data_IF_846202185006
#
_entry.id   IF_846202185006
#
_cell.length_a   1.000
_cell.length_b   1.000
_cell.length_c   1.000
_cell.angle_alpha   90.00
_cell.angle_beta   90.00
_cell.angle_gamma   90.00
#
_symmetry.space_group_name_H-M   'P 1'
#
loop_
_entity.id
_entity.type
_entity.pdbx_description
1 polymer ?
#
# COMPACT_ATOMS: atom_id res chain seq x y z
N UNK A 1 -2.20 -31.51 -9.50
CA UNK A 1 -1.81 -31.64 -7.81
C UNK A 1 -0.63 -30.93 -7.58
N UNK A 2 -0.97 -29.47 -7.36
CA UNK A 2 -0.07 -28.60 -7.42
C UNK A 2 -0.16 -28.17 -5.54
N UNK A 3 0.90 -28.75 -4.55
CA UNK A 3 1.11 -27.89 -3.90
C UNK A 3 2.20 -27.50 -3.35
N UNK A 4 3.04 -26.51 -2.68
CA UNK A 4 3.80 -26.47 -1.99
C UNK A 4 5.50 -26.03 -2.54
N UNK A 5 5.51 -24.65 -2.93
CA UNK A 5 6.81 -24.02 -2.94
C UNK A 5 7.14 -22.73 -2.21
N UNK A 6 6.05 -21.97 -1.99
CA UNK A 6 6.18 -20.94 -1.68
C UNK A 6 6.40 -20.38 -0.08
N UNK A 7 7.01 -21.16 0.35
CA UNK A 7 7.25 -20.92 2.18
C UNK A 7 8.44 -20.18 2.48
N UNK A 8 9.78 -20.22 1.35
CA UNK A 8 11.15 -19.86 1.75
C UNK A 8 11.08 -18.36 1.18
N UNK A 9 10.64 -18.07 -0.34
CA UNK A 9 10.71 -16.52 -0.32
C UNK A 9 10.45 -15.75 0.32
N UNK A 10 9.06 -15.79 1.26
CA UNK A 10 8.48 -15.02 2.33
C UNK A 10 9.58 -14.37 3.44
N UNK A 11 10.08 -15.39 3.44
CA UNK A 11 11.24 -15.52 4.71
C UNK A 11 12.65 -14.87 4.21
N UNK A 12 13.26 -14.60 3.37
CA UNK A 12 14.28 -13.78 2.66
C UNK A 12 14.36 -12.53 2.16
N UNK A 13 13.03 -11.82 1.87
CA UNK A 13 13.13 -10.46 1.54
C UNK A 13 13.26 -9.55 2.87
N UNK A 14 12.98 -10.18 4.07
CA UNK A 14 12.20 -9.19 5.01
C UNK A 14 13.16 -8.32 6.45
N UNK A 15 14.58 -8.45 6.15
CA UNK A 15 15.55 -8.31 7.34
C UNK A 15 16.36 -6.97 6.85
N UNK A 16 17.08 -7.00 5.96
CA UNK A 16 18.13 -5.46 5.62
C UNK A 16 18.45 -5.83 4.14
N UNK A 17 17.89 -6.94 3.23
CA UNK A 17 18.69 -7.03 1.95
C UNK A 17 17.91 -6.76 0.78
N UNK A 18 16.71 -6.60 0.70
CA UNK A 18 16.30 -5.89 -0.64
C UNK A 18 16.39 -4.45 -1.33
N UNK A 19 17.41 -3.88 -1.81
CA UNK A 19 17.69 -2.62 -1.71
C UNK A 19 16.67 -1.28 -2.05
N UNK A 20 16.07 -0.06 -1.56
CA UNK A 20 15.11 0.59 -1.84
C UNK A 20 15.06 0.88 -3.95
N UNK A 21 16.25 0.64 -4.17
CA UNK A 21 16.41 0.38 -6.05
C UNK A 21 15.61 -0.49 -6.30
N UNK A 22 15.28 -1.83 -6.33
CA UNK A 22 14.67 -2.85 -6.57
C UNK A 22 13.46 -2.00 -6.81
N UNK A 23 12.61 -1.73 -5.77
CA UNK A 23 11.46 -1.05 -5.88
C UNK A 23 11.42 -0.45 -6.52
N UNK A 24 11.77 0.85 -6.56
CA UNK A 24 12.37 1.90 -7.46
C UNK A 24 12.38 1.72 -8.71
N UNK A 25 13.38 0.52 -9.47
CA UNK A 25 12.96 -0.06 -10.68
C UNK A 25 11.92 -0.26 -10.77
N UNK A 26 11.23 -1.47 -10.53
CA UNK A 26 9.83 -1.76 -10.62
C UNK A 26 8.68 -1.02 -10.60
N UNK A 27 8.82 0.09 -10.68
CA UNK A 27 7.95 1.46 -10.23
C UNK A 27 8.49 2.22 -11.29
N UNK A 28 9.44 2.50 -12.05
CA UNK A 28 10.04 3.03 -13.34
C UNK A 28 9.38 2.02 -14.45
N UNK A 29 9.20 0.96 -13.90
CA UNK A 29 9.16 0.15 -15.47
C UNK A 29 7.37 0.11 -15.32
N UNK A 30 6.58 0.40 -14.60
CA UNK A 30 5.24 0.47 -13.87
C UNK A 30 4.67 -1.03 -13.78
N UNK A 31 5.51 -1.56 -13.22
CA UNK A 31 4.40 -2.85 -12.51
C UNK A 31 4.66 -3.38 -11.07
N UNK A 32 5.36 -2.30 -10.40
CA UNK A 32 5.61 -2.32 -9.01
C UNK A 32 4.15 -2.50 -8.13
N UNK A 33 3.42 -2.35 -8.89
CA UNK A 33 1.90 -2.03 -7.97
C UNK A 33 1.39 -3.26 -7.98
N UNK A 34 0.90 -3.90 -9.37
CA UNK A 34 0.83 -5.50 -9.72
C UNK A 34 1.42 -6.37 -8.39
N UNK A 35 2.82 -6.17 -8.41
CA UNK A 35 3.87 -6.80 -7.96
C UNK A 35 3.33 -7.29 -6.70
N UNK A 36 3.31 -5.58 -5.58
CA UNK A 36 2.81 -5.86 -4.57
C UNK A 36 1.61 -6.54 -4.06
N UNK A 37 0.73 -6.11 -4.98
CA UNK A 37 -0.59 -6.90 -4.56
C UNK A 37 -0.44 -8.41 -4.99
N UNK A 38 0.13 -9.05 -6.22
CA UNK A 38 0.23 -10.53 -6.13
C UNK A 38 1.34 -11.19 -5.54
N UNK A 39 2.22 -10.79 -4.80
CA UNK A 39 3.48 -11.18 -4.01
C UNK A 39 3.39 -10.39 -3.03
N UNK A 40 3.03 -9.18 -2.14
CA UNK A 40 3.31 -8.82 -0.92
C UNK A 40 1.99 -8.33 0.08
N UNK A 41 0.91 -8.73 -0.91
CA UNK A 41 -0.59 -8.53 -0.26
C UNK A 41 -0.38 -8.48 1.51
N UNK A 42 -0.18 -9.44 1.95
CA UNK A 42 -0.57 -10.24 3.35
C UNK A 42 0.71 -8.83 4.22
N UNK A 43 1.53 -8.30 3.52
CA UNK A 43 2.54 -7.86 3.98
C UNK A 43 2.03 -6.14 4.22
N UNK A 44 1.73 -5.58 2.83
CA UNK A 44 1.05 -4.71 2.35
C UNK A 44 -0.29 -4.18 3.42
N UNK A 45 -0.92 -5.02 3.99
CA UNK A 45 -1.80 -5.17 4.65
C UNK A 45 -1.34 -4.97 6.57
N UNK A 46 -0.62 -5.59 6.97
CA UNK A 46 0.00 -5.95 8.20
C UNK A 46 1.02 -4.97 8.19
N UNK A 47 2.10 -3.99 7.58
CA UNK A 47 2.90 -3.24 7.85
C UNK A 47 2.57 -2.37 7.01
N UNK A 48 1.96 -1.20 8.12
CA UNK A 48 1.76 0.22 7.84
C UNK A 48 2.92 0.71 7.10
N UNK A 49 3.97 0.70 8.20
CA UNK A 49 5.33 1.05 7.40
C UNK A 49 5.64 1.17 5.78
N UNK A 50 6.14 -0.45 5.69
CA UNK A 50 6.12 -1.20 4.63
C UNK A 50 5.16 -0.57 3.64
N UNK A 51 3.91 -0.60 3.55
CA UNK A 51 2.49 0.06 3.08
C UNK A 51 3.18 1.75 2.22
N UNK A 52 3.34 2.23 3.22
CA UNK A 52 3.81 3.96 3.32
C UNK A 52 4.86 3.96 2.14
N UNK A 53 5.94 2.87 2.89
CA UNK A 53 7.18 3.17 1.87
C UNK A 53 7.04 2.90 0.46
N UNK A 54 6.57 2.14 0.24
CA UNK A 54 5.45 1.18 -1.46
C UNK A 54 4.82 2.06 -2.28
N UNK A 55 3.91 2.74 -1.73
CA UNK A 55 3.19 3.95 -2.03
C UNK A 55 4.19 5.15 -2.26
N UNK A 56 4.83 5.62 -1.85
CA UNK A 56 5.39 6.92 -1.43
C UNK A 56 6.30 6.54 -2.93
N UNK A 57 6.97 4.96 -2.74
CA UNK A 57 8.08 4.90 -4.30
C UNK A 57 6.86 4.70 -5.47
N UNK A 58 5.81 4.12 -5.68
CA UNK A 58 4.83 4.56 -6.52
C UNK A 58 4.50 5.74 -6.95
N UNK A 59 4.29 7.06 -6.18
CA UNK A 59 3.85 8.36 -6.60
C UNK A 59 5.13 8.74 -7.11
N UNK A 60 6.23 8.55 -6.64
CA UNK A 60 7.41 9.66 -7.01
C UNK A 60 8.11 8.81 -8.14
N UNK A 61 8.23 7.12 -8.28
CA UNK A 61 8.60 6.71 -9.52
C UNK A 61 8.18 6.46 -10.73
N UNK A 62 6.93 6.08 -10.30
CA UNK A 62 5.77 5.37 -11.66
C UNK A 62 5.75 6.63 -12.88
N UNK A 63 5.85 6.08 -14.20
CA UNK A 63 5.97 7.00 -15.00
C UNK A 63 4.63 7.27 -15.76
N UNK A 64 3.54 6.76 -14.54
CA UNK A 64 1.96 7.04 -15.22
C UNK A 64 1.70 7.04 -14.00
N UNK A 65 0.16 8.01 -14.03
CA UNK A 65 -1.04 7.83 -12.68
C UNK A 65 -1.34 5.77 -12.63
N UNK A 66 -0.77 5.45 -11.27
CA UNK A 66 -1.62 4.26 -11.03
C UNK A 66 -2.80 4.14 -10.13
N UNK A 67 -3.75 3.67 -11.42
CA UNK A 67 -5.29 3.83 -10.68
C UNK A 67 -5.80 3.09 -9.74
N UNK A 68 -4.93 1.99 -9.01
CA UNK A 68 -5.39 1.06 -8.63
C UNK A 68 -4.92 1.65 -6.81
N UNK A 69 -3.66 2.46 -6.70
CA UNK A 69 -2.98 3.15 -5.64
C UNK A 69 -4.10 4.26 -4.94
N UNK A 70 -4.41 5.27 -6.82
CA UNK A 70 -5.48 6.63 -6.45
C UNK A 70 -6.68 5.52 -5.59
N UNK A 71 -7.52 4.91 -6.21
CA UNK A 71 -8.32 4.08 -5.22
C UNK A 71 -7.58 3.72 -4.41
N UNK A 72 -6.78 3.39 -3.39
CA UNK A 72 -6.86 2.63 -2.51
C UNK A 72 -6.41 3.98 -1.41
N UNK A 73 -5.84 4.83 -1.85
CA UNK A 73 -5.36 6.52 -1.11
C UNK A 73 -7.02 7.12 -1.13
N UNK A 74 -8.13 7.19 -2.37
CA UNK A 74 -8.94 7.31 -2.25
C UNK A 74 -10.33 7.18 -0.94
N UNK A 75 -9.78 5.81 -1.04
CA UNK A 75 -10.69 4.99 0.10
C UNK A 75 -10.65 5.56 1.49
N UNK A 76 -8.91 5.07 1.43
CA UNK A 76 -8.34 5.62 3.27
C UNK A 76 -9.18 7.01 3.24
N UNK A 77 -8.76 7.49 2.23
CA UNK A 77 -9.23 9.44 2.68
C UNK A 77 -10.85 9.54 3.21
N UNK A 78 -11.74 8.61 2.56
CA UNK A 78 -13.14 8.76 2.88
C UNK A 78 -13.37 8.18 3.69
N UNK A 79 -12.71 6.83 4.30
CA UNK A 79 -13.16 6.14 5.79
C UNK A 79 -12.62 7.11 6.76
N UNK A 80 -11.41 7.86 6.84
CA UNK A 80 -10.37 8.58 7.81
C UNK A 80 -11.72 9.89 7.87
N UNK A 81 -12.59 10.60 6.86
CA UNK A 81 -13.21 11.42 6.57
C UNK A 81 -14.92 11.21 7.21
N UNK A 82 -14.84 9.74 6.82
CA UNK A 82 -16.42 9.34 7.57
C UNK A 82 -16.18 9.30 8.95
N UNK A 83 -14.96 8.54 9.62
CA UNK A 83 -14.66 8.63 11.27
C UNK A 83 -14.84 10.19 11.73
N UNK A 84 -13.87 10.81 10.99
CA UNK A 84 -13.96 12.40 11.57
C UNK A 84 -15.05 12.83 11.67
N UNK A 85 -16.01 12.96 10.89
CA UNK A 85 -17.71 13.28 10.71
C UNK A 85 -18.44 12.76 11.69
N UNK A 86 -18.56 11.25 11.73
CA UNK A 86 -19.10 10.73 12.74
C UNK A 86 -18.46 11.40 14.70
N UNK A 87 -16.99 11.06 14.24
CA UNK A 87 -16.98 11.56 15.63
C UNK A 87 -17.36 12.89 15.72
N UNK A 88 -16.88 13.79 15.21
CA UNK A 88 -17.48 15.39 15.50
C UNK A 88 -19.01 15.68 15.59
N UNK A 89 -19.28 14.50 15.40
CA UNK A 89 -21.38 14.58 15.12
C UNK A 89 -22.05 15.49 16.67
N UNK A 90 -21.50 15.79 17.48
CA UNK A 90 -22.26 15.79 19.08
C UNK A 90 -21.83 17.27 18.59
N UNK A 91 -20.63 18.01 18.76
CA UNK A 91 -20.37 19.15 18.39
C UNK A 91 -20.88 19.99 17.58
N UNK A 92 -21.09 19.45 16.58
CA UNK A 92 -21.90 20.28 15.40
C UNK A 92 -23.92 20.02 15.68
N UNK A 93 -24.21 18.68 16.69
CA UNK A 93 -25.75 19.47 16.67
C UNK A 93 -25.92 20.36 17.70
N UNK A 94 -24.79 20.42 18.75
CA UNK A 94 -24.69 21.58 19.74
C UNK A 94 -24.81 23.23 19.01
N UNK A 95 -24.71 22.90 17.92
CA UNK A 95 -24.71 24.38 17.25
C UNK A 95 -25.89 25.07 16.66
N UNK A 96 -26.67 23.50 16.09
CA UNK A 96 -28.17 24.44 15.95
C UNK A 96 -29.07 24.32 17.20
#
# INVERSE_FOLDING_TARGET
MAERQSGWLQQWYFRRAVPRRFYEELAEEGILYEFLHEHCAELLQKDERFRHDMYEILLRCSPRPVPGLERDLLRELSEALSYFLEYTRPWRKAKR
#
